data_IF_961676312226
#
_entry.id   IF_961676312226
#
_cell.length_a   1.000
_cell.length_b   1.000
_cell.length_c   1.000
_cell.angle_alpha   90.00
_cell.angle_beta   90.00
_cell.angle_gamma   90.00
#
_symmetry.space_group_name_H-M   'P 1'
#
loop_
_entity.id
_entity.type
_entity.pdbx_description
1 polymer ?
#
# COMPACT_ATOMS: atom_id res chain seq x y z
N UNK A 1 -23.32 -5.00 2.10
CA UNK A 1 -21.87 -5.36 3.09
C UNK A 1 -21.21 -3.87 3.62
N UNK A 2 -21.62 -3.30 4.74
CA UNK A 2 -20.39 -2.65 5.09
C UNK A 2 -18.77 -2.91 4.40
N UNK A 3 -17.96 -1.72 3.95
CA UNK A 3 -16.75 -1.87 3.65
C UNK A 3 -16.06 -2.34 4.39
N UNK A 4 -15.76 -3.48 5.23
CA UNK A 4 -14.93 -3.46 6.48
C UNK A 4 -13.13 -3.20 5.65
N UNK A 5 -13.08 -3.20 4.83
CA UNK A 5 -11.26 -2.92 4.44
C UNK A 5 -11.50 -1.29 4.13
N UNK A 6 -11.58 -0.15 5.46
CA UNK A 6 -11.77 0.72 5.29
C UNK A 6 -11.10 1.69 6.58
N UNK A 7 -10.37 2.23 6.52
CA UNK A 7 -9.41 2.74 7.34
C UNK A 7 -10.25 3.43 8.34
N UNK A 8 -11.52 3.96 8.56
CA UNK A 8 -12.61 4.47 9.09
C UNK A 8 -13.20 3.00 10.17
N UNK A 9 -12.91 1.73 9.69
CA UNK A 9 -13.50 0.64 10.67
C UNK A 9 -11.90 0.25 11.65
N UNK A 10 -10.72 0.99 11.44
CA UNK A 10 -9.78 0.23 12.05
C UNK A 10 -10.12 0.60 13.63
N UNK A 11 -10.33 -0.51 14.15
CA UNK A 11 -9.99 -0.55 15.93
C UNK A 11 -8.88 -0.32 16.64
N UNK A 12 -7.78 -1.30 16.64
CA UNK A 12 -6.51 -1.43 17.07
C UNK A 12 -5.86 -2.08 15.98
N UNK A 13 -4.16 -2.25 15.97
CA UNK A 13 -3.15 -2.95 15.35
C UNK A 13 -2.51 -3.38 16.45
N UNK A 14 -2.50 -5.00 16.55
CA UNK A 14 -1.22 -5.72 17.37
C UNK A 14 -0.24 -6.15 17.13
N UNK A 15 -0.01 -5.63 16.09
CA UNK A 15 1.45 -6.14 15.28
C UNK A 15 1.26 -5.51 13.94
N UNK A 16 2.71 -5.21 13.16
CA UNK A 16 2.92 -4.72 12.13
C UNK A 16 3.59 -5.72 11.27
N UNK A 17 3.24 -5.65 10.25
CA UNK A 17 3.94 -6.90 9.14
C UNK A 17 4.42 -6.13 8.18
N UNK A 18 5.49 -6.27 7.59
CA UNK A 18 6.69 -5.74 6.45
C UNK A 18 6.63 -6.67 5.33
N UNK A 19 6.60 -6.16 4.13
CA UNK A 19 6.83 -7.11 2.86
C UNK A 19 8.26 -7.02 2.85
N UNK A 20 8.90 -7.81 2.27
CA UNK A 20 10.14 -7.91 1.27
C UNK A 20 10.34 -8.89 0.12
N UNK A 21 9.60 -8.01 -0.89
CA UNK A 21 9.62 -8.57 -2.31
C UNK A 21 10.58 -8.70 -3.47
N UNK A 22 11.61 -7.88 -3.04
CA UNK A 22 12.36 -7.45 -4.12
C UNK A 22 13.19 -9.09 -4.67
N UNK A 23 12.85 -9.78 -4.49
CA UNK A 23 13.30 -11.13 -4.55
C UNK A 23 14.83 -11.39 -4.96
N UNK A 24 15.48 -10.42 -4.15
CA UNK A 24 17.15 -10.42 -3.71
C UNK A 24 17.69 -11.50 -2.37
N UNK A 25 18.55 -11.65 -2.44
CA UNK A 25 18.92 -12.09 -1.47
C UNK A 25 18.82 -11.50 0.45
N UNK A 26 18.48 -9.79 0.04
CA UNK A 26 18.44 -9.26 1.41
C UNK A 26 16.91 -9.32 1.59
N UNK A 27 15.92 -10.17 0.50
CA UNK A 27 14.87 -10.12 1.32
C UNK A 27 14.73 -12.11 1.83
N UNK A 28 15.65 -12.53 1.87
CA UNK A 28 15.57 -14.29 2.48
C UNK A 28 15.46 -14.33 3.74
N UNK A 29 15.17 -15.29 4.51
CA UNK A 29 14.63 -15.20 5.96
C UNK A 29 16.09 -15.16 6.30
N UNK A 30 17.38 -15.89 6.00
CA UNK A 30 18.60 -16.17 7.08
C UNK A 30 19.04 -14.57 6.85
N UNK A 31 19.08 -13.89 5.84
CA UNK A 31 19.10 -12.05 6.00
C UNK A 31 18.50 -11.40 7.03
N UNK A 32 17.07 -11.67 6.96
CA UNK A 32 15.98 -10.65 7.35
C UNK A 32 16.07 -11.37 8.88
N UNK A 33 16.25 -12.50 9.66
CA UNK A 33 16.27 -12.78 10.61
C UNK A 33 17.61 -12.65 11.18
N UNK A 34 18.76 -12.62 10.84
CA UNK A 34 20.33 -12.18 10.96
C UNK A 34 19.91 -10.55 11.56
N UNK A 35 19.25 -10.07 10.90
CA UNK A 35 19.23 -8.40 10.98
C UNK A 35 19.17 -8.24 12.65
N UNK A 36 19.73 -6.81 13.51
CA UNK A 36 20.15 -6.76 14.31
C UNK A 36 18.50 -6.61 15.28
N UNK A 37 17.77 -5.73 14.75
CA UNK A 37 16.57 -4.79 15.04
C UNK A 37 15.51 -6.31 15.42
N UNK A 38 15.80 -6.85 14.05
CA UNK A 38 14.69 -8.24 13.73
C UNK A 38 14.87 -9.08 14.70
N UNK A 39 16.38 -9.40 14.85
CA UNK A 39 16.30 -10.50 15.62
C UNK A 39 16.23 -10.27 17.40
N UNK A 40 16.07 -8.94 17.79
CA UNK A 40 15.32 -8.08 18.73
C UNK A 40 14.37 -8.14 19.06
N UNK A 41 13.53 -7.51 18.06
CA UNK A 41 11.89 -7.54 17.79
C UNK A 41 10.67 -8.08 17.42
N UNK A 42 11.28 -8.48 16.67
CA UNK A 42 10.55 -9.63 15.77
C UNK A 42 9.86 -10.93 16.03
N UNK A 43 8.68 -11.16 16.38
CA UNK A 43 7.91 -12.65 16.53
C UNK A 43 8.56 -13.41 15.80
N UNK A 44 8.52 -12.94 14.26
CA UNK A 44 8.43 -14.27 12.82
C UNK A 44 9.25 -13.48 11.40
N UNK A 45 9.56 -14.26 10.90
CA UNK A 45 10.49 -13.99 9.58
C UNK A 45 9.71 -15.56 8.49
N UNK A 46 9.37 -15.52 7.86
CA UNK A 46 8.00 -16.33 6.74
C UNK A 46 8.45 -15.90 5.65
N UNK A 47 8.52 -16.57 4.67
CA UNK A 47 8.68 -16.74 2.81
C UNK A 47 6.54 -16.81 2.42
N UNK A 48 6.68 -15.78 1.44
CA UNK A 48 5.63 -15.36 0.93
C UNK A 48 5.18 -16.27 -0.17
N UNK A 49 3.74 -16.85 -0.65
CA UNK A 49 3.40 -17.87 -1.02
C UNK A 49 3.83 -17.67 -2.52
N UNK A 50 4.68 -16.25 -3.00
CA UNK A 50 5.23 -16.36 -3.99
C UNK A 50 6.89 -16.21 -4.17
N UNK A 51 7.42 -16.56 -3.00
CA UNK A 51 8.72 -16.66 -2.92
C UNK A 51 9.13 -18.44 -3.65
N UNK A 52 10.52 -17.86 -3.86
CA UNK A 52 11.07 -18.83 -4.76
C UNK A 52 13.06 -18.90 -4.22
N UNK A 53 13.68 -19.95 -4.54
CA UNK A 53 15.08 -19.94 -4.14
C UNK A 53 15.60 -18.62 -5.00
N UNK A 54 15.31 -18.75 -5.73
CA UNK A 54 16.40 -17.94 -6.54
C UNK A 54 15.69 -16.75 -6.66
N UNK A 55 14.21 -16.08 -6.16
CA UNK A 55 14.08 -14.69 -5.64
C UNK A 55 13.38 -14.95 -4.43
N UNK A 56 13.76 -15.07 -3.64
CA UNK A 56 12.94 -15.17 -2.17
C UNK A 56 12.57 -13.99 -1.75
N UNK A 57 11.30 -14.26 -1.22
CA UNK A 57 10.48 -13.21 -0.80
C UNK A 57 9.75 -13.82 0.27
N UNK A 58 9.94 -12.07 1.34
CA UNK A 58 9.83 -12.85 3.47
C UNK A 58 8.90 -11.88 3.90
N UNK A 59 8.06 -12.07 4.66
CA UNK A 59 7.86 -11.13 5.48
C UNK A 59 8.31 -11.31 7.09
N UNK A 60 8.42 -9.55 7.60
CA UNK A 60 8.94 -10.13 8.79
C UNK A 60 7.62 -9.24 9.82
N UNK A 61 7.22 -10.22 11.15
CA UNK A 61 5.87 -9.74 11.89
C UNK A 61 6.39 -9.17 13.12
N UNK A 62 6.29 -8.31 13.00
CA UNK A 62 6.57 -7.23 15.26
C UNK A 62 5.19 -7.41 15.53
N UNK A 63 5.51 -8.07 16.57
CA UNK A 63 4.08 -8.25 17.33
C UNK A 63 4.15 -7.22 18.51
N UNK A 64 3.51 -6.50 19.04
CA UNK A 64 3.49 -5.23 20.04
C UNK A 64 2.97 -5.76 21.33
N UNK A 65 4.03 -5.35 22.53
CA UNK A 65 3.19 -5.44 23.87
C UNK A 65 2.10 -4.48 24.20
N UNK A 66 1.88 -3.48 23.28
CA UNK A 66 0.71 -1.91 23.53
C UNK A 66 0.12 -2.16 21.74
N UNK A 67 -1.13 -2.41 22.39
CA UNK A 67 -1.73 -1.79 20.85
C UNK A 67 -2.23 -0.32 20.45
N UNK A 68 -2.13 -0.34 19.07
CA UNK A 68 -2.16 0.41 18.78
C UNK A 68 -3.38 1.21 18.48
N UNK A 69 -3.91 1.75 18.78
CA UNK A 69 -5.98 2.14 19.08
C UNK A 69 -6.25 3.04 17.81
N UNK A 70 -5.12 4.11 16.94
CA UNK A 70 -5.39 5.15 16.49
C UNK A 70 -5.45 4.42 14.65
N UNK A 71 -5.58 4.28 13.67
CA UNK A 71 -5.24 4.17 12.46
C UNK A 71 -3.98 5.12 11.78
N UNK A 72 -3.99 6.37 12.11
CA UNK A 72 -3.29 7.94 12.25
C UNK A 72 -1.56 7.32 12.81
N UNK A 73 -1.74 6.65 13.84
CA UNK A 73 -0.35 6.44 14.77
C UNK A 73 0.14 5.16 13.89
N UNK A 74 -1.18 4.20 13.73
CA UNK A 74 -0.47 2.91 12.81
C UNK A 74 0.24 2.96 11.70
N UNK A 75 -0.37 4.52 10.81
CA UNK A 75 0.35 4.99 9.51
C UNK A 75 1.81 5.24 9.89
N UNK A 76 1.87 5.66 11.07
CA UNK A 76 3.07 6.31 11.10
C UNK A 76 3.97 5.74 11.67
N UNK A 77 3.20 4.78 12.48
CA UNK A 77 4.66 3.36 13.16
C UNK A 77 4.87 2.42 11.72
N UNK A 78 4.26 2.55 10.77
CA UNK A 78 4.61 1.28 9.99
C UNK A 78 5.34 2.23 8.70
N UNK A 79 5.61 3.43 8.62
CA UNK A 79 6.26 4.20 8.21
C UNK A 79 7.59 4.61 8.78
N UNK A 80 7.92 4.54 10.09
CA UNK A 80 8.82 4.99 10.87
C UNK A 80 10.04 3.55 10.35
N UNK A 81 9.25 2.13 10.56
CA UNK A 81 9.65 1.01 10.31
C UNK A 81 10.19 0.68 8.88
N UNK A 82 9.08 0.88 7.99
CA UNK A 82 9.43 1.45 6.46
C UNK A 82 10.73 2.14 6.10
N UNK A 83 10.97 3.43 7.24
CA UNK A 83 12.03 3.84 6.59
C UNK A 83 13.63 2.90 7.47
N UNK A 84 13.29 2.91 8.43
CA UNK A 84 14.14 1.84 8.99
C UNK A 84 14.97 0.86 8.51
N UNK A 85 13.86 -0.02 7.44
CA UNK A 85 14.45 -1.22 6.70
C UNK A 85 14.25 -1.10 5.32
N UNK A 86 14.07 0.07 4.91
CA UNK A 86 14.22 0.63 3.36
C UNK A 86 14.03 -0.16 2.46
N UNK A 87 14.05 -1.59 2.27
CA UNK A 87 13.92 -2.48 1.30
C UNK A 87 12.23 -2.86 1.66
N UNK A 88 11.22 -2.27 2.31
CA UNK A 88 10.22 -3.32 2.50
C UNK A 88 9.56 -2.64 1.14
N UNK A 89 8.01 -3.30 1.43
CA UNK A 89 7.39 -2.73 0.27
C UNK A 89 6.49 -1.45 1.18
N UNK A 90 6.65 0.21 0.67
CA UNK A 90 5.82 1.04 1.06
C UNK A 90 4.37 0.75 1.48
N UNK A 91 3.87 -0.15 0.62
CA UNK A 91 2.42 -0.51 0.70
C UNK A 91 1.93 -1.35 2.20
N UNK A 92 3.12 -1.57 2.63
CA UNK A 92 2.41 -1.89 4.11
C UNK A 92 1.92 -1.09 4.85
N UNK A 93 1.86 0.68 4.68
CA UNK A 93 1.76 1.49 5.57
C UNK A 93 0.28 1.33 5.72
N UNK A 94 -0.76 0.66 4.88
CA UNK A 94 -2.07 0.79 5.14
C UNK A 94 -2.72 -0.15 6.09
N UNK A 95 -3.11 0.03 7.20
CA UNK A 95 -4.05 -0.16 8.54
C UNK A 95 -4.97 -1.25 8.03
N UNK A 96 -5.58 -1.34 6.77
CA UNK A 96 -6.54 -2.53 6.60
C UNK A 96 -5.39 -3.34 5.86
N UNK A 97 -4.21 -3.33 6.00
CA UNK A 97 -3.58 -4.65 5.06
C UNK A 97 -3.78 -6.11 5.45
N UNK A 98 -4.11 -7.18 5.09
CA UNK A 98 -3.93 -8.44 5.35
C UNK A 98 -2.90 -9.06 4.88
N UNK A 99 -2.49 -9.56 5.71
CA UNK A 99 -1.36 -10.47 5.55
C UNK A 99 -1.78 -12.29 5.60
N UNK A 100 -1.67 -12.22 4.33
CA UNK A 100 -2.24 -13.72 4.07
C UNK A 100 -1.01 -14.85 4.57
N UNK A 101 -1.65 -15.76 5.49
CA UNK A 101 -0.94 -17.09 5.96
C UNK A 101 -0.17 -17.67 4.46
N UNK A 102 1.08 -18.26 4.50
CA UNK A 102 1.27 -19.30 3.67
C UNK A 102 2.07 -20.68 3.80
N UNK A 103 1.23 -21.48 3.46
CA UNK A 103 0.68 -22.74 3.81
C UNK A 103 2.26 -23.65 3.20
N UNK A 104 3.13 -24.44 4.63
CA UNK A 104 4.09 -24.73 3.66
C UNK A 104 5.29 -23.96 3.47
N UNK A 105 5.26 -22.72 4.15
CA UNK A 105 6.34 -21.60 4.36
C UNK A 105 7.40 -22.08 4.77
N UNK A 106 8.33 -21.41 4.81
CA UNK A 106 9.68 -21.47 6.06
C UNK A 106 9.42 -20.83 6.80
N UNK A 107 9.72 -20.76 7.62
CA UNK A 107 9.84 -19.93 8.95
C UNK A 107 10.78 -19.87 10.12
N UNK A 108 11.27 -18.58 10.55
CA UNK A 108 12.43 -18.55 11.71
C UNK A 108 11.52 -17.69 12.34
N UNK A 109 10.92 -18.83 13.64
CA UNK A 109 10.60 -18.17 15.13
C UNK A 109 11.61 -17.59 15.98
N UNK A 110 11.62 -16.05 16.27
CA UNK A 110 12.31 -15.46 17.18
C UNK A 110 11.69 -15.05 18.29
N UNK A 111 10.07 -15.10 18.33
CA UNK A 111 9.29 -15.08 19.22
C UNK A 111 9.40 -13.75 20.37
N UNK A 112 10.04 -12.97 19.64
CA UNK A 112 10.20 -11.13 20.16
C UNK A 112 8.98 -10.69 20.67
N UNK A 113 8.37 -9.63 21.04
CA UNK A 113 7.90 -8.26 21.32
C UNK A 113 8.36 -7.13 20.91
N UNK A 114 7.67 -6.32 20.25
CA UNK A 114 8.39 -4.61 20.26
C UNK A 114 7.50 -3.80 20.72
N UNK A 115 8.62 -3.47 21.86
CA UNK A 115 7.86 -2.20 22.85
C UNK A 115 7.07 -0.83 21.94
N UNK A 116 5.86 -0.54 22.31
CA UNK A 116 5.18 0.33 22.40
C UNK A 116 6.44 1.42 22.37
N UNK A 117 7.12 1.49 22.91
CA UNK A 117 7.99 2.62 23.45
C UNK A 117 9.27 2.74 22.44
N UNK A 118 9.47 1.57 22.16
CA UNK A 118 10.41 1.45 20.90
C UNK A 118 10.12 1.98 19.52
N UNK A 119 9.33 1.47 19.44
CA UNK A 119 8.00 2.22 18.54
C UNK A 119 8.23 3.91 18.08
N UNK A 120 7.88 4.22 19.32
CA UNK A 120 7.62 6.03 19.73
C UNK A 120 9.44 6.60 19.08
N UNK A 121 10.57 5.53 19.86
CA UNK A 121 11.37 6.30 19.93
C UNK A 121 12.33 6.09 17.76
N UNK A 122 11.47 5.15 17.41
CA UNK A 122 11.65 5.18 16.06
C UNK A 122 10.87 6.23 14.89
N UNK A 123 9.77 6.68 15.51
CA UNK A 123 8.85 7.57 15.02
C UNK A 123 9.50 8.74 15.56
N UNK A 124 10.23 9.44 16.38
CA UNK A 124 10.76 10.49 16.96
C UNK A 124 12.37 10.60 15.67
N UNK A 125 12.84 9.72 15.80
CA UNK A 125 13.88 9.65 14.97
C UNK A 125 13.26 9.85 13.19
N UNK A 126 12.53 9.05 13.33
CA UNK A 126 11.83 9.51 11.51
C UNK A 126 11.50 10.58 10.88
N UNK A 127 10.79 11.06 11.75
CA UNK A 127 10.25 12.57 11.90
C UNK A 127 11.64 13.44 12.02
N UNK A 128 12.87 13.75 12.50
CA UNK A 128 13.83 14.93 12.49
C UNK A 128 14.25 14.34 11.65
N UNK A 129 14.13 13.15 10.81
CA UNK A 129 15.29 13.22 9.40
C UNK A 129 14.24 14.17 8.19
N UNK A 130 13.26 15.12 8.76
CA UNK A 130 12.27 15.33 7.61
C UNK A 130 11.54 14.52 6.84
N UNK A 131 11.70 12.80 6.81
CA UNK A 131 11.63 12.29 5.67
C UNK A 131 9.84 12.05 5.28
N UNK A 132 8.67 12.47 6.77
CA UNK A 132 7.13 12.81 6.37
C UNK A 132 7.27 13.86 5.45
N UNK A 133 8.20 15.01 5.70
CA UNK A 133 7.67 16.30 4.70
C UNK A 133 8.66 15.94 3.37
N UNK A 134 9.74 15.36 2.83
CA UNK A 134 9.56 15.34 1.71
C UNK A 134 8.54 13.98 0.91
N UNK A 135 7.81 13.04 1.56
CA UNK A 135 7.43 11.99 1.13
C UNK A 135 6.01 12.71 0.36
N UNK A 136 5.61 14.10 1.81
CA UNK A 136 4.07 14.98 1.20
C UNK A 136 5.03 15.52 -0.04
N UNK A 137 6.08 16.38 0.11
CA UNK A 137 6.40 16.53 -1.38
C UNK A 137 6.34 16.31 -2.54
N UNK A 138 7.25 15.15 -2.34
CA UNK A 138 7.10 14.10 -3.67
C UNK A 138 5.89 13.71 -4.11
N UNK A 139 4.86 13.55 -3.39
CA UNK A 139 3.42 13.13 -4.25
C UNK A 139 3.26 14.03 -4.97
N UNK A 140 3.13 13.45 -6.47
CA UNK A 140 2.94 14.21 -7.52
C UNK A 140 1.52 15.19 -6.77
N UNK A 141 1.74 16.33 -6.53
CA UNK A 141 0.65 17.62 -6.34
C UNK A 141 -0.26 17.60 -7.13
N UNK A 142 -0.22 17.43 -8.70
CA UNK A 142 -1.25 17.73 -9.46
C UNK A 142 -1.84 16.61 -9.89
N UNK A 143 -2.65 15.92 -9.24
CA UNK A 143 -3.85 15.06 -9.65
C UNK A 143 -4.31 16.54 -10.38
N UNK A 144 -4.77 17.26 -11.77
CA UNK A 144 -5.66 18.15 -12.02
C UNK A 144 -6.49 18.24 -10.84
N UNK A 145 -7.25 19.15 -10.48
CA UNK A 145 -8.51 19.22 -9.41
C UNK A 145 -9.34 19.65 -10.83
N UNK A 146 -10.43 19.51 -11.25
CA UNK A 146 -11.55 19.55 -11.78
C UNK A 146 -11.63 21.53 -11.96
N UNK A 147 -11.05 22.38 -12.87
CA UNK A 147 -11.06 23.29 -13.09
C UNK A 147 -11.84 23.77 -14.25
N UNK A 148 -12.79 22.86 -14.33
CA UNK A 148 -14.23 23.65 -15.52
C UNK A 148 -13.25 22.76 -17.01
N UNK A 149 -12.45 22.00 -16.99
CA UNK A 149 -11.89 21.43 -18.41
C UNK A 149 -12.27 20.11 -17.89
N UNK A 150 -13.43 19.31 -18.22
CA UNK A 150 -13.44 17.93 -18.28
C UNK A 150 -12.34 17.01 -19.37
N UNK A 151 -12.06 17.94 -20.38
CA UNK A 151 -11.55 16.92 -21.50
C UNK A 151 -10.05 16.46 -20.80
N UNK A 152 -9.49 18.15 -20.39
CA UNK A 152 -8.22 17.94 -19.74
C UNK A 152 -7.95 16.90 -18.95
N UNK A 153 -9.21 16.99 -17.88
CA UNK A 153 -8.78 15.65 -16.32
C UNK A 153 -9.00 14.41 -17.26
N UNK A 154 -9.79 13.80 -18.29
CA UNK A 154 -9.98 12.65 -19.28
C UNK A 154 -8.75 12.29 -19.84
N UNK A 155 -8.13 13.27 -20.30
CA UNK A 155 -7.15 13.27 -21.59
C UNK A 155 -5.72 12.65 -20.58
N UNK A 156 -5.32 13.33 -19.38
CA UNK A 156 -4.31 13.04 -18.35
C UNK A 156 -4.35 11.83 -18.03
N UNK A 157 -5.48 11.81 -17.26
CA UNK A 157 -5.62 10.27 -16.96
C UNK A 157 -5.72 8.96 -17.70
N UNK A 158 -5.93 9.14 -18.27
CA UNK A 158 -5.87 8.17 -20.17
C UNK A 158 -4.16 8.06 -20.48
N UNK A 159 -3.83 9.19 -20.84
CA UNK A 159 -2.21 9.03 -20.82
C UNK A 159 -1.80 8.56 -19.44
N UNK A 160 -1.58 9.13 -18.42
CA UNK A 160 -1.46 8.52 -17.71
C UNK A 160 -1.25 6.93 -16.69
N UNK A 161 -2.86 6.28 -17.32
CA UNK A 161 -2.83 4.72 -17.44
C UNK A 161 -2.24 3.97 -18.55
N UNK A 162 -1.89 4.26 -20.05
CA UNK A 162 -1.17 3.91 -20.85
C UNK A 162 0.30 3.86 -20.71
N UNK A 163 0.59 4.81 -19.66
CA UNK A 163 2.21 4.84 -18.99
C UNK A 163 2.41 4.24 -17.66
N UNK A 164 1.92 3.12 -16.78
CA UNK A 164 1.78 3.00 -15.71
C UNK A 164 2.50 1.17 -15.87
N UNK A 165 3.33 1.43 -14.59
CA UNK A 165 4.04 0.17 -14.96
C UNK A 165 3.36 -0.68 -14.47
N UNK A 166 4.11 -1.83 -14.78
CA UNK A 166 3.43 -3.19 -13.98
C UNK A 166 3.63 -3.23 -12.69
N UNK A 167 2.33 -3.34 -11.61
CA UNK A 167 2.71 -3.61 -10.47
C UNK A 167 1.57 -1.90 -10.53
N UNK A 168 1.60 -0.60 -10.97
CA UNK A 168 1.12 0.16 -10.24
C UNK A 168 -0.46 0.58 -10.90
N UNK A 169 -0.72 -0.12 -12.28
CA UNK A 169 -1.74 -0.09 -12.70
C UNK A 169 -3.09 0.05 -12.15
N UNK A 170 -3.25 -1.00 -11.41
CA UNK A 170 -4.45 -0.88 -10.60
C UNK A 170 -4.08 0.52 -9.61
N UNK A 171 -3.47 0.88 -9.01
CA UNK A 171 -3.37 1.99 -8.41
C UNK A 171 -3.66 2.92 -8.87
N UNK A 172 -3.41 3.54 -10.40
CA UNK A 172 -3.50 4.45 -11.18
C UNK A 172 -4.85 4.23 -11.85
N UNK A 173 -5.54 3.60 -11.82
CA UNK A 173 -6.72 3.15 -12.44
C UNK A 173 -7.74 3.38 -11.46
N UNK A 174 -7.90 2.98 -9.98
CA UNK A 174 -8.53 3.09 -9.18
C UNK A 174 -8.44 5.15 -8.51
N UNK A 175 -6.98 5.41 -8.85
CA UNK A 175 -6.79 7.13 -8.72
C UNK A 175 -7.66 7.78 -9.62
N UNK A 176 -7.98 7.43 -11.36
CA UNK A 176 -8.52 8.14 -12.05
C UNK A 176 -10.01 7.47 -12.14
N UNK A 177 -10.56 6.55 -11.54
CA UNK A 177 -11.50 7.19 -11.58
C UNK A 177 -12.31 7.71 -10.35
N UNK A 178 -11.23 7.35 -9.10
CA UNK A 178 -11.71 8.69 -7.98
C UNK A 178 -12.08 9.83 -8.63
N UNK A 179 -10.85 10.34 -9.37
CA UNK A 179 -10.97 12.05 -9.95
C UNK A 179 -11.98 11.94 -10.67
N UNK A 180 -11.98 11.16 -12.02
CA UNK A 180 -13.61 11.25 -12.97
C UNK A 180 -14.95 11.01 -12.10
N UNK A 181 -14.77 10.30 -10.82
CA UNK A 181 -16.08 10.78 -10.16
C UNK A 181 -16.91 11.51 -9.71
N UNK A 182 -15.71 12.86 -9.46
CA UNK A 182 -15.97 14.43 -9.47
C UNK A 182 -16.80 14.78 -10.77
N UNK A 183 -15.99 14.63 -11.47
CA UNK A 183 -17.08 15.08 -12.96
C UNK A 183 -18.48 14.75 -12.58
N UNK A 184 -18.55 13.10 -12.40
CA UNK A 184 -19.74 12.41 -12.25
C UNK A 184 -20.82 13.24 -11.36
N UNK A 185 -20.35 13.36 -10.30
CA UNK A 185 -20.96 14.05 -9.23
C UNK A 185 -21.45 15.75 -9.60
N UNK A 186 -20.37 16.05 -10.17
CA UNK A 186 -21.04 17.30 -10.74
C UNK A 186 -21.80 17.49 -11.86
N UNK A 187 -21.84 16.47 -11.91
CA UNK A 187 -23.07 15.78 -14.14
C UNK A 187 -22.47 16.23 -15.03
N UNK A 188 -21.20 16.51 -15.17
CA UNK A 188 -20.75 16.70 -16.18
C UNK A 188 -20.28 15.33 -17.06
N UNK A 189 -20.07 14.53 -16.84
CA UNK A 189 -20.27 12.95 -17.40
C UNK A 189 -21.12 11.54 -16.54
N UNK A 190 -21.13 11.16 -17.46
CA UNK A 190 -22.32 9.83 -16.56
C UNK A 190 -21.18 9.11 -16.16
N UNK A 191 -22.14 8.26 -15.19
CA UNK A 191 -21.18 7.42 -14.33
C UNK A 191 -20.63 6.18 -15.62
N UNK A 192 -21.26 6.34 -16.50
CA UNK A 192 -20.73 4.90 -17.47
C UNK A 192 -19.79 5.51 -18.73
N UNK A 193 -19.74 6.72 -18.58
CA UNK A 193 -18.94 7.08 -19.41
C UNK A 193 -17.26 7.11 -18.91
N UNK A 194 -17.48 7.10 -17.71
CA UNK A 194 -15.83 6.79 -16.80
C UNK A 194 -15.57 5.20 -16.91
N UNK A 195 -16.49 4.45 -17.21
CA UNK A 195 -16.12 3.09 -17.74
C UNK A 195 -15.84 3.20 -19.27
N UNK A 196 -16.16 3.65 -20.17
CA UNK A 196 -16.12 4.05 -21.88
C UNK A 196 -14.89 4.46 -21.53
N UNK A 197 -14.09 5.73 -20.98
CA UNK A 197 -13.13 6.29 -20.98
C UNK A 197 -12.09 5.29 -19.93
N UNK A 198 -11.73 4.64 -19.11
CA UNK A 198 -11.41 3.77 -18.19
C UNK A 198 -10.42 2.44 -18.78
N UNK A 199 -11.67 1.66 -18.97
CA UNK A 199 -11.83 0.50 -19.14
C UNK A 199 -10.80 0.15 -20.72
N UNK A 200 -10.93 -0.05 -21.46
CA UNK A 200 -9.90 -0.01 -22.63
C UNK A 200 -8.94 0.75 -22.73
N UNK A 201 -8.48 1.69 -21.95
CA UNK A 201 -7.00 2.26 -21.06
C UNK A 201 -6.29 1.33 -20.69
N UNK A 202 -7.13 0.37 -19.50
CA UNK A 202 -6.20 -0.33 -18.44
C UNK A 202 -5.96 -1.31 -19.06
N UNK A 203 -7.11 -2.21 -20.00
CA UNK A 203 -6.76 -3.55 -21.39
C UNK A 203 -5.75 -2.81 -22.14
N UNK A 204 -5.56 -2.02 -22.59
CA UNK A 204 -4.22 -1.74 -23.27
C UNK A 204 -2.81 -1.87 -22.36
N UNK A 205 -2.72 -1.10 -21.18
CA UNK A 205 -2.00 -1.72 -20.20
C UNK A 205 -1.66 -2.59 -19.80
N UNK A 206 -2.44 -3.86 -19.54
CA UNK A 206 -2.61 -5.09 -19.35
C UNK A 206 -3.28 -5.54 -18.38
N UNK A 207 -4.28 -4.86 -18.31
CA UNK A 207 -5.02 -5.32 -17.15
C UNK A 207 -6.03 -6.06 -17.61
N UNK A 208 -6.46 -7.51 -16.95
CA UNK A 208 -7.55 -7.97 -17.54
C UNK A 208 -9.04 -7.24 -17.04
N UNK A 209 -10.01 -7.28 -18.05
CA UNK A 209 -10.87 -6.47 -18.45
C UNK A 209 -11.57 -6.68 -16.72
N UNK A 210 -12.32 -8.09 -16.36
CA UNK A 210 -13.15 -7.89 -15.09
C UNK A 210 -12.13 -6.83 -14.04
N UNK A 211 -11.06 -7.15 -13.73
CA UNK A 211 -9.92 -6.22 -12.39
C UNK A 211 -10.21 -5.00 -12.97
N UNK A 212 -10.42 -4.38 -14.22
CA UNK A 212 -10.81 -3.31 -14.69
C UNK A 212 -11.77 -2.39 -14.32
N UNK A 213 -13.12 -3.15 -14.50
CA UNK A 213 -14.43 -3.08 -13.88
C UNK A 213 -14.13 -2.71 -12.88
N UNK A 214 -13.48 -4.18 -12.28
CA UNK A 214 -13.82 -4.10 -10.44
C UNK A 214 -13.45 -2.78 -9.94
N UNK A 215 -11.81 -2.66 -10.25
CA UNK A 215 -11.24 -1.44 -9.95
C UNK A 215 -11.83 0.39 -10.11
N UNK A 216 -12.57 0.07 -11.51
CA UNK A 216 -13.36 1.27 -11.61
C UNK A 216 -14.27 1.11 -10.92
N UNK A 217 -15.12 0.52 -11.01
CA UNK A 217 -15.97 0.86 -9.53
C UNK A 217 -15.84 0.95 -8.46
N UNK A 218 -14.84 0.57 -7.83
CA UNK A 218 -13.91 0.63 -6.27
C UNK A 218 -13.39 2.21 -6.62
N UNK A 219 -12.85 2.85 -7.05
CA UNK A 219 -12.67 4.50 -7.29
C UNK A 219 -13.98 5.29 -7.56
N UNK A 220 -15.17 4.71 -7.77
CA UNK A 220 -16.29 5.72 -7.97
C UNK A 220 -17.36 5.79 -6.89
N UNK A 221 -16.74 4.60 -6.10
CA UNK A 221 -17.72 4.80 -4.67
C UNK A 221 -18.53 5.38 -3.90
N UNK A 222 -16.89 6.40 -3.74
CA UNK A 222 -16.96 7.57 -3.15
C UNK A 222 -17.76 8.72 -3.54
N UNK A 223 -18.61 8.30 -5.05
CA UNK A 223 -19.36 9.30 -5.73
C UNK A 223 -20.62 9.49 -6.13
N UNK A 224 -21.00 8.13 -5.72
CA UNK A 224 -22.55 7.03 -6.06
C UNK A 224 -22.88 6.52 -5.29
#
# INVERSE_FOLDING_TARGET
YPQWRHSDNYVLGQHIGLDFDAGTEASSIPKLAGDVFVRQYAALVYSTPSSLPEAPKSRVLFVLDTPIMQAKNYVLATRALLWLFGGADPKCKDPCRFFYGSMGCDAAFLNRVLPLDKVKEIIKQYLATGAETKAKQERPTETPTFDGDADRLVRYWQKRMESAAQGERNDTLNKAAYSLGELVRAGVIRKHDVYNILEPAAVRAGLGKGEATGTIASGLRAWV
#
